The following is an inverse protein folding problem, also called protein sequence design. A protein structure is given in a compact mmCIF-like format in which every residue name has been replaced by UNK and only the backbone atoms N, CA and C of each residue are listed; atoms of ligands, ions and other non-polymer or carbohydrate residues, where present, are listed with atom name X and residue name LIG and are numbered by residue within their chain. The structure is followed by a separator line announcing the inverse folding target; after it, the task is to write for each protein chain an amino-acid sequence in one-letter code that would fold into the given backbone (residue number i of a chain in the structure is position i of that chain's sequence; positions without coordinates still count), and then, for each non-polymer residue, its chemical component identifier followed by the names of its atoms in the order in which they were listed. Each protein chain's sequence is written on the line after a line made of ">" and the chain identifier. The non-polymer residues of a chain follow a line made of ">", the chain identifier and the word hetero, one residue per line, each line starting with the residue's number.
data_IF_292394186606
#
_entry.id   IF_292394186606
#
_cell.length_a   1.000
_cell.length_b   1.000
_cell.length_c   1.000
_cell.angle_alpha   90.00
_cell.angle_beta   90.00
_cell.angle_gamma   90.00
#
_symmetry.space_group_name_H-M   'P 1'
#
loop_
_entity.id
_entity.type
_entity.pdbx_description
1 polymer ?
#
# COMPACT_ATOMS: atom_id res chain seq x y z
N UNK A 1 16.77 -40.66 18.14
CA UNK A 1 15.51 -39.70 17.22
C UNK A 1 14.70 -39.21 18.15
N UNK A 2 14.81 -37.93 18.08
CA UNK A 2 13.89 -36.52 18.51
C UNK A 2 13.12 -36.51 17.26
N UNK A 3 11.54 -36.51 16.99
CA UNK A 3 10.76 -36.59 16.31
C UNK A 3 10.93 -34.71 15.70
N UNK A 4 10.91 -34.49 15.07
CA UNK A 4 10.43 -33.42 14.17
C UNK A 4 8.94 -32.97 14.86
N UNK A 5 8.52 -32.36 15.27
CA UNK A 5 6.90 -31.52 15.42
C UNK A 5 7.06 -30.70 13.88
N UNK A 6 6.00 -31.58 13.15
CA UNK A 6 5.40 -30.65 12.05
C UNK A 6 5.12 -29.29 11.73
N UNK A 7 5.87 -28.16 11.14
CA UNK A 7 5.55 -26.74 12.00
C UNK A 7 3.63 -26.21 11.82
N UNK A 8 3.50 -26.06 13.15
CA UNK A 8 1.69 -25.30 13.04
C UNK A 8 1.94 -24.90 11.99
N UNK A 9 0.49 -25.46 10.88
CA UNK A 9 -0.18 -25.03 10.12
C UNK A 9 -0.51 -23.46 10.47
N UNK A 10 -0.09 -22.11 9.76
CA UNK A 10 -0.67 -21.09 10.77
C UNK A 10 -1.92 -20.63 10.23
N UNK A 11 -2.87 -20.59 10.67
CA UNK A 11 -4.15 -20.62 10.81
C UNK A 11 -4.19 -19.22 9.43
N UNK A 12 -5.75 -19.49 8.84
CA UNK A 12 -5.55 -18.11 8.24
C UNK A 12 -6.52 -16.74 8.58
N UNK A 13 -5.94 -15.77 8.60
CA UNK A 13 -5.99 -14.36 8.75
C UNK A 13 -6.35 -13.69 7.59
N UNK A 14 -7.48 -12.57 7.82
CA UNK A 14 -8.04 -11.75 7.48
C UNK A 14 -7.62 -10.21 7.74
N UNK A 15 -7.15 -9.61 6.88
CA UNK A 15 -6.49 -8.50 7.37
C UNK A 15 -7.41 -7.55 6.71
N UNK A 16 -7.45 -5.90 6.62
CA UNK A 16 -8.87 -5.05 5.65
C UNK A 16 -7.68 -4.82 4.70
N UNK A 17 -7.01 -4.59 4.79
CA UNK A 17 -6.22 -4.90 2.74
C UNK A 17 -6.34 -5.82 2.28
N UNK A 18 -6.42 -7.48 3.00
CA UNK A 18 -6.21 -8.73 2.14
C UNK A 18 -7.99 -8.45 1.76
N UNK A 19 -9.18 -7.83 2.99
CA UNK A 19 -10.62 -7.85 2.50
C UNK A 19 -10.75 -6.56 1.64
N UNK A 20 -10.09 -5.68 1.37
CA UNK A 20 -9.79 -4.36 0.47
C UNK A 20 -9.78 -4.99 -0.85
N UNK A 21 -9.14 -6.08 -1.06
CA UNK A 21 -8.45 -6.72 -2.32
C UNK A 21 -9.22 -7.47 -2.79
N UNK A 22 -9.74 -8.50 -2.03
CA UNK A 22 -11.10 -9.44 -2.39
C UNK A 22 -12.23 -8.38 -3.01
N UNK A 23 -12.90 -7.52 -2.43
CA UNK A 23 -13.62 -6.90 -2.91
C UNK A 23 -13.81 -6.28 -3.79
N UNK A 24 -12.51 -5.45 -4.32
CA UNK A 24 -12.25 -4.89 -5.68
C UNK A 24 -12.18 -6.13 -6.66
N UNK A 25 -11.62 -7.60 -6.50
CA UNK A 25 -11.17 -8.68 -7.25
C UNK A 25 -10.74 -10.00 -6.88
N UNK A 26 -11.63 -11.17 -6.44
CA UNK A 26 -11.49 -12.27 -6.01
C UNK A 26 -9.63 -12.83 -6.33
N UNK A 27 -9.80 -12.34 -7.29
CA UNK A 27 -8.65 -13.02 -7.99
C UNK A 27 -7.36 -11.87 -7.91
N UNK A 28 -7.31 -11.00 -7.70
CA UNK A 28 -6.53 -9.96 -7.23
C UNK A 28 -6.07 -10.23 -5.33
N UNK A 29 -7.24 -10.77 -5.03
CA UNK A 29 -7.06 -10.69 -3.43
C UNK A 29 -6.10 -11.82 -3.79
N UNK A 30 -6.35 -13.14 -4.43
CA UNK A 30 -5.49 -14.73 -5.07
C UNK A 30 -4.43 -14.90 -5.36
N UNK A 31 -3.87 -13.72 -6.36
CA UNK A 31 -2.77 -13.54 -6.79
C UNK A 31 -1.86 -12.32 -5.91
N UNK A 32 -2.63 -11.55 -4.71
CA UNK A 32 -1.74 -11.24 -3.44
C UNK A 32 -0.94 -12.01 -2.80
N UNK A 33 -1.50 -13.52 -2.95
CA UNK A 33 -0.99 -14.56 -2.00
C UNK A 33 0.04 -15.44 -2.26
N UNK A 34 0.01 -15.34 -3.60
CA UNK A 34 1.03 -16.12 -4.75
C UNK A 34 2.54 -15.69 -4.56
N UNK A 35 3.16 -14.85 -3.73
CA UNK A 35 4.72 -14.54 -3.81
C UNK A 35 5.00 -14.14 -5.15
N UNK A 36 3.97 -13.37 -6.00
CA UNK A 36 4.42 -13.15 -7.00
C UNK A 36 5.16 -11.30 -6.40
N UNK A 37 6.15 -11.26 -7.38
CA UNK A 37 6.99 -9.94 -7.15
C UNK A 37 5.96 -8.94 -7.04
N UNK A 38 6.30 -7.75 -5.97
CA UNK A 38 5.08 -6.59 -5.75
C UNK A 38 5.98 -5.51 -6.17
N UNK A 39 5.24 -4.29 -6.31
CA UNK A 39 6.20 -3.30 -6.99
C UNK A 39 5.98 -2.62 -5.58
N UNK A 40 7.49 -2.14 -5.46
CA UNK A 40 7.77 -1.18 -4.42
C UNK A 40 7.39 0.55 -4.72
N UNK A 41 6.46 1.44 -3.96
CA UNK A 41 6.09 2.10 -4.39
C UNK A 41 6.15 3.55 -3.81
N UNK A 42 7.11 4.92 -4.24
CA UNK A 42 7.75 5.97 -3.59
C UNK A 42 6.53 6.32 -2.65
N UNK A 43 5.26 6.71 -2.82
CA UNK A 43 4.24 7.31 -2.22
C UNK A 43 3.86 5.98 -1.15
N UNK A 44 3.97 4.68 -1.08
CA UNK A 44 3.77 3.86 0.16
C UNK A 44 5.09 3.76 1.10
N UNK A 45 6.01 4.08 0.34
CA UNK A 45 7.51 4.14 1.26
C UNK A 45 7.36 5.34 2.11
N UNK A 46 7.28 6.54 1.42
CA UNK A 46 6.85 7.43 1.73
C UNK A 46 5.96 7.26 2.83
N UNK A 47 4.95 6.74 2.96
CA UNK A 47 3.99 6.52 4.02
C UNK A 47 4.20 6.08 5.19
N UNK A 48 4.84 4.80 4.48
CA UNK A 48 5.68 3.92 5.75
C UNK A 48 6.77 4.67 7.01
N UNK A 49 7.48 5.67 6.43
CA UNK A 49 8.77 6.40 6.80
C UNK A 49 8.20 7.21 7.67
N UNK A 50 6.76 8.39 7.24
CA UNK A 50 6.58 9.07 7.80
C UNK A 50 5.27 8.78 9.20
N UNK A 51 4.73 7.32 8.94
CA UNK A 51 4.30 6.59 9.86
C UNK A 51 4.78 6.00 11.28
N UNK A 52 6.11 5.59 11.13
CA UNK A 52 6.84 4.65 11.86
C UNK A 52 7.25 6.10 12.77
N UNK A 53 7.94 7.45 11.82
CA UNK A 53 8.46 8.35 13.03
C UNK A 53 7.38 8.96 13.43
N UNK A 54 6.26 9.07 13.64
CA UNK A 54 5.47 9.62 14.29
C UNK A 54 4.92 8.47 15.22
N UNK A 55 5.15 7.15 15.51
CA UNK A 55 4.60 6.20 16.69
C UNK A 55 5.81 6.40 16.93
N UNK A 56 7.22 6.46 16.64
CA UNK A 56 8.76 6.76 17.53
C UNK A 56 8.71 7.69 18.29
N UNK A 57 7.96 8.92 17.16
CA UNK A 57 7.92 9.86 18.60
C UNK A 57 7.14 9.83 19.69
N UNK A 58 5.80 9.22 19.61
CA UNK A 58 5.05 8.90 20.54
C UNK A 58 5.88 7.10 21.69
N UNK A 59 6.58 6.62 21.26
CA UNK A 59 7.08 5.66 21.66
C UNK A 59 8.65 5.80 22.78
N UNK A 60 9.09 6.53 21.74
CA UNK A 60 10.35 6.98 22.57
C UNK A 60 10.58 7.50 24.13
N UNK A 61 11.68 7.50 24.76
CA UNK A 61 11.52 8.09 26.02
C UNK A 61 12.18 9.68 26.26
N UNK A 62 11.46 10.47 26.52
CA UNK A 62 11.87 11.95 26.05
C UNK A 62 12.05 12.69 27.77
N UNK A 63 12.26 11.81 28.96
CA UNK A 63 11.78 11.80 29.40
C UNK A 63 13.42 12.81 30.54
N UNK A 64 14.65 12.97 29.77
CA UNK A 64 16.05 13.52 29.48
C UNK A 64 15.24 15.06 29.58
N UNK A 65 14.03 15.81 28.79
CA UNK A 65 14.04 16.59 27.97
C UNK A 65 13.39 17.35 29.62
N UNK A 66 13.79 18.78 29.89
CA UNK A 66 13.25 19.39 30.53
C UNK A 66 11.81 19.80 30.74
N UNK A 67 11.07 19.55 31.58
CA UNK A 67 9.14 20.14 32.23
C UNK A 67 8.96 21.54 30.99
N UNK A 68 10.16 22.72 31.19
CA UNK A 68 10.10 23.86 30.37
C UNK A 68 11.02 23.80 28.85
N UNK A 69 11.42 22.92 28.68
CA UNK A 69 12.67 22.88 27.70
C UNK A 69 11.86 22.84 26.34
N UNK A 70 11.95 24.10 25.58
CA UNK A 70 11.53 24.34 24.08
C UNK A 70 12.33 24.00 22.77
N UNK A 71 12.10 24.56 21.97
CA UNK A 71 12.81 23.97 20.57
C UNK A 71 13.37 22.57 20.06
N UNK A 72 13.24 21.50 21.38
CA UNK A 72 14.01 20.45 20.99
C UNK A 72 13.36 19.38 20.04
N UNK A 73 11.96 19.72 19.69
CA UNK A 73 10.98 18.67 19.57
C UNK A 73 11.33 19.34 17.44
N UNK A 74 11.37 20.00 16.54
CA UNK A 74 11.77 19.93 15.45
C UNK A 74 13.17 19.31 15.31
N UNK A 75 14.15 19.39 15.50
CA UNK A 75 15.12 18.61 15.44
C UNK A 75 15.17 17.18 15.84
N UNK A 76 14.46 16.43 16.92
CA UNK A 76 14.19 15.42 17.35
C UNK A 76 13.12 14.24 16.31
N UNK A 77 12.39 15.07 16.18
CA UNK A 77 11.75 14.76 14.98
C UNK A 77 12.01 14.89 13.69
N UNK A 78 13.12 15.87 13.28
CA UNK A 78 13.45 15.59 11.98
C UNK A 78 14.99 14.20 12.09
N UNK A 79 15.57 13.95 13.05
CA UNK A 79 16.35 12.58 13.66
C UNK A 79 15.63 11.71 13.24
N UNK A 80 14.72 11.38 13.61
CA UNK A 80 13.68 10.18 14.26
C UNK A 80 12.75 10.12 12.59
N UNK A 81 12.28 11.06 11.77
CA UNK A 81 12.13 10.64 10.31
C UNK A 81 13.32 10.82 9.54
N UNK A 82 14.83 11.21 9.34
CA UNK A 82 15.58 11.15 8.62
C UNK A 82 16.11 9.37 8.97
N UNK A 83 15.89 9.03 9.95
CA UNK A 83 16.34 7.23 10.26
C UNK A 83 15.44 6.53 9.37
N UNK A 84 14.15 6.33 9.70
CA UNK A 84 12.78 5.67 9.07
C UNK A 84 12.88 5.76 7.54
N UNK A 85 13.48 6.94 7.10
CA UNK A 85 13.34 7.13 5.53
C UNK A 85 14.75 6.63 5.27
N UNK A 86 15.72 6.60 5.72
CA UNK A 86 17.08 5.36 5.33
C UNK A 86 16.39 3.92 5.16
N UNK A 87 15.99 4.11 6.50
CA UNK A 87 15.27 2.50 6.34
C UNK A 87 14.17 1.93 5.67
N UNK A 88 13.70 2.70 5.25
CA UNK A 88 12.27 2.25 4.14
C UNK A 88 13.48 2.26 2.64
N UNK A 89 14.00 3.20 2.76
CA UNK A 89 15.29 3.26 1.20
C UNK A 89 15.66 1.98 1.14
N UNK A 90 16.60 1.58 1.80
CA UNK A 90 17.55 0.44 1.82
C UNK A 90 16.15 -0.88 1.28
N UNK A 91 15.51 -0.87 2.59
CA UNK A 91 13.72 -2.06 2.06
C UNK A 91 13.68 -2.07 0.23
N UNK A 92 13.35 -0.40 -0.04
CA UNK A 92 12.80 0.11 -0.99
C UNK A 92 13.86 -0.39 -2.03
N UNK A 93 15.16 -0.04 -2.19
CA UNK A 93 16.29 -0.63 -3.11
C UNK A 93 16.19 -2.19 -3.09
N UNK A 94 16.58 -2.80 -2.25
CA UNK A 94 16.10 -4.29 -1.91
C UNK A 94 15.04 -5.00 -3.06
N UNK A 95 13.66 -4.32 -2.91
CA UNK A 95 12.78 -4.37 -3.53
C UNK A 95 13.03 -5.35 -5.12
N UNK A 96 13.03 -6.03 -5.75
CA UNK A 96 13.12 -6.16 -7.13
C UNK A 96 12.63 -5.22 -8.35
N UNK A 97 11.50 -5.55 -7.60
CA UNK A 97 10.14 -4.65 -8.55
C UNK A 97 10.37 -3.43 -8.05
N UNK A 98 11.01 -2.46 -8.62
CA UNK A 98 10.74 -0.78 -8.21
C UNK A 98 11.14 -0.12 -8.76
N UNK A 99 10.50 1.24 -8.70
CA UNK A 99 11.05 2.30 -9.79
C UNK A 99 12.08 3.01 -9.13
N UNK A 100 12.37 4.16 -9.13
CA UNK A 100 13.48 4.67 -9.10
C UNK A 100 13.43 5.80 -7.75
N UNK A 101 13.58 5.29 -6.56
CA UNK A 101 13.62 6.41 -5.67
C UNK A 101 13.75 7.78 -5.60
N UNK A 102 12.98 9.12 -5.31
CA UNK A 102 13.08 9.93 -5.49
C UNK A 102 13.26 11.04 -3.99
N UNK A 103 14.39 11.35 -4.18
CA UNK A 103 14.69 11.95 -2.75
C UNK A 103 14.37 13.50 -2.62
N UNK A 104 13.84 14.06 -3.97
CA UNK A 104 12.88 14.96 -3.73
C UNK A 104 11.85 14.79 -2.77
N UNK A 105 11.08 13.61 -2.63
CA UNK A 105 9.83 13.75 -2.03
C UNK A 105 10.51 13.85 -0.18
N UNK A 106 11.81 13.86 -0.07
CA UNK A 106 12.15 14.21 1.39
C UNK A 106 11.81 15.37 2.08
N UNK A 107 11.68 16.32 1.39
CA UNK A 107 10.39 17.38 1.56
C UNK A 107 9.18 17.13 2.52
N UNK A 108 8.34 16.58 1.07
CA UNK A 108 6.81 16.12 1.55
C UNK A 108 7.25 15.07 2.94
N UNK A 109 7.56 14.30 3.09
CA UNK A 109 7.84 13.69 4.15
C UNK A 109 7.66 14.12 5.77
N UNK A 110 8.74 15.53 5.47
CA UNK A 110 9.02 16.53 6.63
C UNK A 110 7.32 17.11 6.92
N UNK A 111 7.05 17.70 5.51
CA UNK A 111 5.93 17.82 5.77
C UNK A 111 4.80 17.04 6.38
N UNK A 112 4.75 15.85 5.95
CA UNK A 112 3.63 15.25 6.49
C UNK A 112 3.86 14.48 8.00
N UNK A 113 4.87 14.21 8.48
CA UNK A 113 5.25 14.09 9.81
C UNK A 113 4.95 15.13 10.39
N UNK A 114 5.12 16.48 9.88
CA UNK A 114 4.60 17.69 10.87
C UNK A 114 3.13 17.90 11.42
N UNK A 115 2.17 17.87 9.80
CA UNK A 115 1.40 17.66 9.98
C UNK A 115 0.54 16.49 10.70
N UNK A 116 1.31 14.98 10.96
CA UNK A 116 0.87 14.21 12.05
C UNK A 116 1.07 14.58 13.80
N UNK A 117 2.20 15.19 13.75
CA UNK A 117 2.78 16.19 15.15
C UNK A 117 1.47 17.08 15.21
N UNK A 118 0.80 18.01 13.98
CA UNK A 118 -0.25 19.13 14.18
C UNK A 118 -1.41 18.13 15.12
N UNK A 119 -1.66 17.12 14.53
CA UNK A 119 -3.36 16.18 14.65
C UNK A 119 -3.31 15.67 15.96
N UNK A 120 -1.97 15.06 16.75
CA UNK A 120 -1.83 14.91 17.65
C UNK A 120 -1.94 15.95 18.98
N UNK A 121 -1.37 17.64 18.85
CA UNK A 121 -1.77 18.52 19.83
C UNK A 121 -3.62 18.62 19.33
N UNK A 122 -3.82 18.45 18.07
CA UNK A 122 -5.36 19.19 18.20
C UNK A 122 -6.47 18.43 18.88
N UNK A 123 -5.33 16.80 19.07
CA UNK A 123 -6.35 16.00 19.81
C UNK A 123 -6.08 16.10 21.17
N UNK A 124 -5.59 16.92 21.63
CA UNK A 124 -4.85 16.95 23.16
C UNK A 124 -5.96 18.48 23.53
N UNK A 125 -6.50 19.16 22.60
CA UNK A 125 -7.35 20.39 22.63
C UNK A 125 -6.39 21.55 22.45
N UNK A 126 -5.20 21.72 21.55
CA UNK A 126 -3.71 22.53 21.13
C UNK A 126 -3.57 22.99 20.34
N UNK A 127 -4.53 24.18 19.52
CA UNK A 127 -4.36 24.60 18.69
C UNK A 127 -3.73 25.40 18.33
N UNK A 128 -2.61 25.75 16.52
CA UNK A 128 -2.02 27.02 16.74
C UNK A 128 -0.41 27.08 16.77
N UNK A 129 0.04 26.30 18.29
CA UNK A 129 1.07 26.09 18.69
C UNK A 129 1.95 26.21 17.92
N UNK A 130 3.26 27.17 17.72
CA UNK A 130 4.34 26.44 17.16
C UNK A 130 5.27 25.40 17.74
N UNK A 131 5.68 24.33 16.86
CA UNK A 131 6.71 23.23 17.38
C UNK A 131 7.64 23.47 17.96
N UNK A 132 8.28 24.42 17.91
CA UNK A 132 9.29 25.45 18.82
C UNK A 132 8.65 25.67 20.20
N UNK A 133 7.90 25.47 20.54
CA UNK A 133 6.99 26.13 22.05
C UNK A 133 6.92 24.27 22.18
N UNK A 134 6.75 23.55 21.65
CA UNK A 134 6.02 22.59 22.45
C UNK A 134 7.54 21.49 23.66
N UNK A 135 7.06 21.76 25.01
CA UNK A 135 7.92 21.95 26.03
C UNK A 135 7.81 20.36 25.91
N UNK A 136 8.72 19.89 26.78
CA UNK A 136 9.01 18.52 27.36
C UNK A 136 7.87 17.93 28.13
N UNK A 137 7.04 18.69 29.05
CA UNK A 137 6.28 18.69 29.89
C UNK A 137 5.01 18.53 28.74
N UNK A 138 4.84 18.99 27.91
CA UNK A 138 3.46 18.83 27.00
C UNK A 138 3.41 17.46 26.39
N UNK A 139 4.64 17.30 25.63
CA UNK A 139 4.71 16.59 24.45
C UNK A 139 5.12 14.75 25.56
N UNK A 140 5.24 14.78 26.89
CA UNK A 140 4.74 13.78 27.48
C UNK A 140 3.17 13.82 27.91
N UNK A 141 2.32 14.81 27.77
CA UNK A 141 1.35 14.54 28.24
C UNK A 141 0.73 14.32 27.07
N UNK A 142 0.60 14.55 25.64
CA UNK A 142 0.30 13.88 24.68
C UNK A 142 1.04 12.16 24.83
N UNK A 143 1.90 12.06 24.89
CA UNK A 143 2.43 10.47 24.75
C UNK A 143 1.28 9.77 26.01
N UNK A 144 1.16 10.18 27.32
CA UNK A 144 0.08 9.73 28.01
C UNK A 144 -1.50 9.48 27.61
N UNK A 145 -1.73 10.47 25.92
CA UNK A 145 -2.85 9.83 25.59
C UNK A 145 -2.57 8.84 24.88
N UNK A 146 -1.51 8.08 24.21
CA UNK A 146 -1.59 6.97 23.71
C UNK A 146 -1.36 5.42 24.33
N UNK A 147 -3.30 4.97 24.07
CA UNK A 147 -2.87 3.95 24.44
C UNK A 147 -2.00 2.29 24.23
N UNK A 148 -2.06 2.76 22.36
CA UNK A 148 -1.03 1.71 21.67
C UNK A 148 -0.70 2.54 21.03
N UNK A 149 0.25 2.09 20.25
CA UNK A 149 1.25 2.63 18.50
C UNK A 149 1.29 1.43 18.01
N UNK A 150 0.82 1.23 16.78
CA UNK A 150 1.41 0.19 16.05
C UNK A 150 0.89 -1.10 16.40
N UNK A 151 -0.47 -0.81 16.95
CA UNK A 151 -1.07 -2.17 17.93
C UNK A 151 -1.45 -3.04 16.96
N UNK A 152 -1.20 -4.37 17.56
CA UNK A 152 -2.00 -5.81 16.61
C UNK A 152 -2.90 -5.85 17.02
N UNK A 153 -4.73 -6.03 16.67
CA UNK A 153 -5.64 -6.08 16.57
C UNK A 153 -6.05 -7.58 16.36
N UNK A 154 -6.45 -8.47 16.78
CA UNK A 154 -7.15 -10.05 16.30
C UNK A 154 -8.67 -10.26 17.05
N UNK A 155 -9.36 -10.71 16.40
CA UNK A 155 -10.50 -11.20 16.82
C UNK A 155 -10.42 -12.31 17.66
N UNK A 156 -10.80 -12.80 18.90
CA UNK A 156 -11.00 -13.70 19.70
C UNK A 156 -10.55 -15.29 19.28
N UNK A 157 -11.30 -15.59 18.48
CA UNK A 157 -10.66 -16.77 17.23
C UNK A 157 -10.00 -16.47 16.47
N UNK A 158 -9.11 -15.74 16.23
CA UNK A 158 -7.90 -15.21 15.35
C UNK A 158 -7.94 -15.47 13.65
N UNK A 159 -9.35 -15.14 13.57
CA UNK A 159 -9.81 -15.78 12.02
C UNK A 159 -9.49 -13.84 11.59
N UNK A 160 -9.88 -12.74 12.15
CA UNK A 160 -9.96 -11.68 11.34
C UNK A 160 -8.93 -10.72 12.36
N UNK A 161 -7.62 -9.99 11.84
CA UNK A 161 -6.96 -9.25 12.12
C UNK A 161 -6.87 -7.64 11.37
N UNK A 162 -5.89 -6.82 12.26
CA UNK A 162 -5.48 -5.48 12.06
C UNK A 162 -4.59 -4.97 12.90
N UNK A 163 -3.61 -3.90 11.99
CA UNK A 163 -2.85 -2.98 13.07
C UNK A 163 -3.40 -1.70 12.99
N UNK A 164 -3.65 -1.51 14.31
CA UNK A 164 -3.97 0.20 14.67
C UNK A 164 -2.78 0.88 14.61
N UNK A 165 -2.69 2.24 13.69
CA UNK A 165 -1.54 2.94 13.63
C UNK A 165 -1.28 3.38 15.18
N UNK A 166 -2.67 4.10 15.70
CA UNK A 166 -2.92 4.85 16.92
C UNK A 166 -4.19 4.57 17.28
N UNK A 167 -4.03 3.67 18.88
CA UNK A 167 -5.52 4.13 19.75
C UNK A 167 -5.04 4.96 20.68
N UNK A 168 -5.80 6.22 20.89
CA UNK A 168 -5.43 7.02 21.63
C UNK A 168 -7.16 7.77 22.70
N UNK A 169 -6.64 7.75 23.94
CA UNK A 169 -7.59 8.03 25.19
C UNK A 169 -8.14 9.04 24.37
N UNK A 170 -9.56 9.33 24.27
CA UNK A 170 -10.51 10.64 23.48
C UNK A 170 -10.82 11.08 24.94
N UNK A 171 -10.41 12.23 24.89
CA UNK A 171 -10.30 13.61 25.82
C UNK A 171 -11.32 14.65 25.91
N UNK A 172 -12.24 14.74 26.45
CA UNK A 172 -13.28 15.83 26.58
C UNK A 172 -12.13 17.27 26.87
N UNK A 173 -13.17 18.24 26.79
CA UNK A 173 -12.44 19.98 27.23
C UNK A 173 -11.97 19.89 28.32
N UNK A 174 -12.26 19.36 29.35
CA UNK A 174 -11.93 19.03 30.87
C UNK A 174 -10.41 18.14 31.11
N UNK A 175 -10.23 17.74 30.02
CA UNK A 175 -9.05 16.60 29.80
C UNK A 175 -9.50 14.91 30.78
N UNK A 176 -10.70 14.81 30.85
CA UNK A 176 -11.24 13.50 31.26
C UNK A 176 -11.46 12.78 29.81
N UNK A 177 -11.28 11.08 30.36
CA UNK A 177 -10.94 10.52 29.21
C UNK A 177 -12.98 9.64 28.89
N UNK A 178 -13.80 10.12 27.72
CA UNK A 178 -14.60 9.92 27.46
C UNK A 178 -14.80 8.67 26.52
N UNK A 179 -13.80 8.12 26.22
CA UNK A 179 -13.82 7.49 24.93
C UNK A 179 -12.30 7.09 24.66
N UNK A 180 -12.39 6.07 23.45
CA UNK A 180 -10.84 5.53 23.18
C UNK A 180 -11.20 6.19 21.42
N UNK A 181 -10.46 6.56 20.76
CA UNK A 181 -10.06 7.11 19.26
C UNK A 181 -8.65 5.73 18.68
N UNK A 182 -9.47 5.17 17.44
CA UNK A 182 -8.84 4.35 16.70
C UNK A 182 -7.72 5.65 15.42
N UNK A 183 -7.00 5.74 15.28
CA UNK A 183 -6.24 7.01 14.63
C UNK A 183 -5.65 6.33 13.09
N UNK A 184 -6.08 5.87 12.33
CA UNK A 184 -5.23 5.60 10.98
C UNK A 184 -5.26 6.88 9.85
N UNK A 185 -3.44 6.87 10.03
CA UNK A 185 -2.78 8.14 9.47
C UNK A 185 -2.66 7.77 8.46
N UNK A 186 -2.64 8.53 7.37
CA UNK A 186 -2.49 8.93 5.56
C UNK A 186 -2.35 10.01 5.26
N UNK A 187 -0.95 9.46 4.37
CA UNK A 187 -0.39 10.26 3.58
C UNK A 187 -0.80 10.46 2.13
N UNK A 188 -1.68 10.14 1.66
CA UNK A 188 -2.51 10.18 0.56
C UNK A 188 -3.21 11.48 0.30
N UNK A 189 -3.84 11.67 -0.65
CA UNK A 189 -5.14 12.05 -1.29
C UNK A 189 -5.86 12.47 -0.25
N UNK A 190 -6.19 13.35 0.36
CA UNK A 190 -7.33 13.73 1.12
C UNK A 190 -9.05 13.70 0.99
N UNK A 191 -9.82 13.31 1.45
CA UNK A 191 -11.45 13.20 0.72
C UNK A 191 -11.81 14.20 0.52
N UNK A 192 -12.89 14.77 -0.23
CA UNK A 192 -13.27 15.59 -0.66
C UNK A 192 -14.64 15.77 0.50
N UNK A 193 -15.57 14.74 0.09
CA UNK A 193 -16.77 14.49 0.87
C UNK A 193 -17.47 13.47 2.41
N UNK A 194 -16.36 12.42 1.78
CA UNK A 194 -16.66 11.55 2.66
C UNK A 194 -15.34 10.57 2.46
N UNK A 195 -14.73 9.74 3.61
CA UNK A 195 -14.21 8.74 3.29
C UNK A 195 -14.54 7.76 1.88
N UNK A 196 -13.28 7.53 1.80
CA UNK A 196 -12.96 6.01 0.12
C UNK A 196 -14.36 4.81 1.25
N UNK A 197 -14.42 4.00 0.07
CA UNK A 197 -15.02 2.98 0.54
C UNK A 197 -14.71 1.68 1.67
N UNK A 198 -13.36 1.32 1.47
CA UNK A 198 -11.81 0.69 1.37
C UNK A 198 -11.74 0.95 3.06
N UNK A 199 -11.27 2.43 2.44
CA UNK A 199 -10.35 3.40 4.24
C UNK A 199 -11.66 3.05 5.13
N UNK A 200 -13.15 3.31 4.77
CA UNK A 200 -14.22 3.53 5.92
C UNK A 200 -14.65 1.99 6.38
N UNK A 201 -14.20 1.36 5.48
CA UNK A 201 -14.42 -0.33 5.68
C UNK A 201 -13.47 -0.82 6.77
N UNK A 202 -11.66 -0.22 6.59
CA UNK A 202 -11.05 -0.59 7.46
C UNK A 202 -11.01 0.20 8.76
N UNK A 203 -11.22 1.08 8.69
CA UNK A 203 -11.82 1.85 10.39
C UNK A 203 -12.57 1.17 10.94
N UNK A 204 -13.86 1.05 10.21
CA UNK A 204 -15.21 0.39 11.27
C UNK A 204 -14.62 -1.38 11.36
N UNK A 205 -14.02 -1.92 10.70
CA UNK A 205 -13.31 -3.37 11.27
C UNK A 205 -12.67 -2.95 12.17
N UNK A 206 -11.75 -2.36 12.57
CA UNK A 206 -10.63 -1.86 13.60
C UNK A 206 -11.81 -1.48 15.06
N UNK A 207 -13.03 -0.57 15.00
CA UNK A 207 -13.49 -0.49 16.28
C UNK A 207 -14.52 -1.52 16.21
N UNK A 208 -14.92 -2.49 15.50
CA UNK A 208 -15.89 -3.31 16.00
C UNK A 208 -15.23 -5.19 16.27
N UNK A 209 -13.98 -5.16 15.59
CA UNK A 209 -12.95 -5.98 16.61
C UNK A 209 -12.72 -5.39 17.74
N UNK A 210 -11.96 -3.63 17.87
CA UNK A 210 -11.86 -3.80 19.76
C UNK A 210 -13.13 -3.90 20.69
N UNK A 211 -14.01 -3.62 19.60
CA UNK A 211 -15.51 -3.22 20.95
C UNK A 211 -16.06 -4.90 21.24
N UNK A 212 -15.85 -5.70 20.29
CA UNK A 212 -15.92 -7.52 20.76
C UNK A 212 -15.19 -8.05 21.29
N UNK A 213 -13.63 -7.48 21.33
CA UNK A 213 -12.51 -7.73 22.12
C UNK A 213 -12.83 -7.48 23.55
N UNK A 214 -13.68 -6.34 23.51
CA UNK A 214 -13.64 -5.35 25.15
C UNK A 214 -15.44 -5.11 25.24
N UNK A 215 -16.44 -6.24 26.02
CA UNK A 215 -17.89 -5.98 25.90
C UNK A 215 -17.84 -4.53 26.52
N UNK A 216 -17.18 -4.13 28.00
CA UNK A 216 -17.22 -2.92 28.43
C UNK A 216 -16.44 -1.64 28.52
N UNK A 217 -15.61 -2.11 26.78
CA UNK A 217 -15.16 -0.63 26.23
C UNK A 217 -15.56 0.65 26.40
N UNK A 218 -15.25 2.12 26.78
CA UNK A 218 -15.76 3.26 26.36
C UNK A 218 -16.48 3.34 25.05
N UNK A 219 -17.00 4.37 24.56
CA UNK A 219 -17.30 4.48 23.23
C UNK A 219 -15.93 4.93 22.07
N UNK A 220 -15.82 4.10 21.63
CA UNK A 220 -15.03 4.21 20.32
C UNK A 220 -15.28 5.08 19.33
N UNK A 221 -14.85 5.81 18.38
CA UNK A 221 -14.69 6.73 17.71
C UNK A 221 -13.22 6.02 16.72
N UNK A 222 -13.43 6.13 15.38
CA UNK A 222 -12.58 5.87 14.54
C UNK A 222 -12.47 7.10 13.25
N UNK A 223 -11.02 7.15 12.93
CA UNK A 223 -10.73 8.27 12.15
C UNK A 223 -10.02 8.32 11.26
N UNK A 224 -9.74 8.52 9.94
CA UNK A 224 -8.97 8.68 9.05
C UNK A 224 -8.07 10.20 9.31
N UNK A 225 -6.70 9.97 9.87
CA UNK A 225 -6.00 11.18 9.69
C UNK A 225 -5.03 11.58 8.83
N UNK A 226 -5.67 12.41 8.08
CA UNK A 226 -4.55 13.01 6.95
C UNK A 226 -3.74 14.00 7.31
N UNK A 227 -2.13 13.55 7.22
CA UNK A 227 -1.20 14.54 7.58
C UNK A 227 -0.96 15.32 6.25
N UNK A 228 -1.47 15.23 5.01
CA UNK A 228 -0.85 16.44 4.15
C UNK A 228 -1.38 17.76 4.32
N UNK A 229 -2.69 17.80 5.17
CA UNK A 229 -3.29 18.76 5.26
C UNK A 229 -4.15 18.78 6.71
N UNK A 230 -3.28 18.09 7.47
CA UNK A 230 -4.09 18.17 9.15
C UNK A 230 -5.57 18.03 9.30
N UNK A 231 -6.02 16.94 8.59
CA UNK A 231 -7.54 16.88 8.24
C UNK A 231 -8.30 15.80 9.17
N UNK A 232 -8.37 15.57 9.46
CA UNK A 232 -9.56 13.99 10.14
C UNK A 232 -10.86 13.71 9.96
N UNK A 233 -10.96 12.67 9.17
CA UNK A 233 -12.55 12.44 8.54
C UNK A 233 -13.25 10.96 9.23
N UNK A 234 -13.86 11.45 9.82
CA UNK A 234 -14.80 9.96 10.75
C UNK A 234 -15.41 8.95 9.81
N UNK A 235 -15.20 7.66 10.51
CA UNK A 235 -15.25 6.70 9.70
C UNK A 235 -17.34 6.48 10.33
N UNK A 236 -18.19 5.91 9.24
CA UNK A 236 -19.50 6.20 9.50
C UNK A 236 -19.91 4.79 8.87
N UNK A 237 -20.77 4.15 9.90
CA UNK A 237 -21.68 3.17 9.32
C UNK A 237 -21.99 2.26 10.42
N UNK A 238 -22.79 1.22 9.90
CA UNK A 238 -23.05 -0.22 10.87
C UNK A 238 -21.95 -1.18 11.48
N UNK A 239 -21.96 -1.91 12.43
CA UNK A 239 -20.72 -3.28 12.50
C UNK A 239 -20.56 -4.07 11.44
N UNK A 240 -19.20 -4.29 10.83
CA UNK A 240 -18.93 -5.01 9.37
C UNK A 240 -18.60 -6.48 10.11
N UNK A 241 -18.43 -7.07 10.97
CA UNK A 241 -17.90 -8.05 11.96
C UNK A 241 -18.39 -9.12 10.82
N UNK A 242 -19.76 -9.47 10.73
CA UNK A 242 -20.57 -10.63 9.97
C UNK A 242 -19.91 -10.41 8.57
N UNK A 243 -19.70 -9.35 7.56
CA UNK A 243 -19.71 -9.03 6.54
C UNK A 243 -18.02 -9.80 6.11
N UNK A 244 -17.09 -9.36 7.35
CA UNK A 244 -15.55 -9.42 7.34
C UNK A 244 -15.56 -11.03 7.19
N UNK A 245 -16.66 -11.59 8.39
CA UNK A 245 -16.69 -13.05 8.32
C UNK A 245 -16.95 -13.91 7.19
N UNK A 246 -17.69 -13.55 6.30
CA UNK A 246 -18.10 -14.08 5.46
C UNK A 246 -16.94 -13.83 4.45
N UNK A 247 -16.36 -12.96 3.99
CA UNK A 247 -15.29 -12.80 3.25
C UNK A 247 -13.97 -13.51 3.98
N UNK A 248 -13.95 -13.74 5.25
CA UNK A 248 -13.16 -15.08 5.83
C UNK A 248 -13.37 -16.55 5.02
N UNK A 249 -14.29 -16.53 4.75
CA UNK A 249 -14.87 -17.85 4.63
C UNK A 249 -15.02 -17.82 3.15
N UNK A 250 -14.69 -16.85 2.39
CA UNK A 250 -14.76 -17.04 0.80
C UNK A 250 -13.15 -16.82 0.38
N UNK A 251 -12.55 -16.79 1.44
CA UNK A 251 -10.92 -16.61 0.94
C UNK A 251 -10.00 -17.47 1.64
N UNK A 252 -10.59 -18.39 2.18
CA UNK A 252 -10.04 -20.01 2.29
C UNK A 252 -8.57 -19.71 1.45
N UNK A 253 -7.42 -20.30 2.05
CA UNK A 253 -6.46 -20.67 1.08
C UNK A 253 -6.70 -21.79 0.46
N UNK A 254 -6.18 -21.51 -1.42
CA UNK A 254 -6.58 -22.29 -2.50
C UNK A 254 -5.64 -22.31 -3.47
N UNK A 255 -4.84 -23.48 -4.13
CA UNK A 255 -4.31 -23.38 -5.12
C UNK A 255 -4.66 -22.89 -6.42
N UNK A 256 -6.33 -23.07 -6.33
CA UNK A 256 -7.03 -22.71 -7.76
C UNK A 256 -6.89 -21.15 -7.96
N UNK A 257 -7.01 -20.47 -8.58
CA UNK A 257 -7.59 -18.97 -9.25
C UNK A 257 -8.97 -19.13 -8.34
N UNK A 258 -9.09 -17.95 -8.32
CA UNK A 258 -10.22 -17.24 -8.05
C UNK A 258 -11.23 -16.51 -9.04
N UNK A 259 -12.01 -16.82 -8.90
CA UNK A 259 -13.29 -15.74 -10.22
C UNK A 259 -12.81 -14.69 -10.22
N UNK A 260 -12.11 -13.88 -11.55
CA UNK A 260 -12.22 -12.38 -11.12
C UNK A 260 -13.82 -11.90 -11.67
N UNK A 261 -13.57 -10.65 -10.98
CA UNK A 261 -14.61 -9.46 -11.27
C UNK A 261 -14.19 -8.02 -12.56
N UNK A 262 -13.93 -8.80 -13.84
CA UNK A 262 -13.26 -7.21 -14.60
C UNK A 262 -14.03 -6.09 -14.43
N UNK A 263 -13.77 -4.74 -14.30
CA UNK A 263 -14.55 -3.71 -14.52
C UNK A 263 -13.82 -2.81 -14.44
N UNK A 264 -14.60 -1.14 -14.20
CA UNK A 264 -13.74 0.06 -14.12
C UNK A 264 -13.16 -0.13 -12.78
N UNK A 265 -13.16 -0.32 -12.01
CA UNK A 265 -12.42 -0.43 -10.79
C UNK A 265 -11.69 -1.26 -10.47
N UNK A 266 -11.38 -2.17 -11.06
CA UNK A 266 -10.38 -3.38 -10.74
C UNK A 266 -9.73 -3.33 -12.28
N UNK A 267 -9.69 -4.49 -13.32
CA UNK A 267 -9.42 -4.16 -14.61
C UNK A 267 -8.85 -2.48 -14.88
N UNK A 268 -9.89 -1.90 -14.78
CA UNK A 268 -9.75 -0.42 -15.32
C UNK A 268 -8.56 0.22 -14.18
N UNK A 269 -8.87 -0.10 -12.75
CA UNK A 269 -7.94 0.70 -11.72
C UNK A 269 -6.71 0.29 -11.74
N UNK A 270 -6.37 0.10 -10.67
CA UNK A 270 -4.62 -0.25 -10.10
C UNK A 270 -4.57 -1.85 -9.52
N UNK A 271 -3.71 -2.19 -10.68
CA UNK A 271 -3.67 -3.71 -10.25
C UNK A 271 -2.29 -3.97 -10.05
N UNK A 272 -1.10 -4.60 -9.18
CA UNK A 272 -0.17 -4.67 -8.80
C UNK A 272 0.27 -6.29 -9.96
N UNK A 273 -1.04 -6.89 -10.32
CA UNK A 273 -0.44 -8.25 -10.73
C UNK A 273 -1.13 -8.65 -12.33
N UNK A 274 -1.06 -7.55 -13.03
CA UNK A 274 -1.72 -7.05 -14.27
C UNK A 274 -1.09 -8.22 -15.19
N UNK A 275 0.75 -8.45 -15.54
CA UNK A 275 1.38 -9.09 -16.08
C UNK A 275 1.10 -11.02 -15.43
N UNK A 276 0.62 -11.21 -14.98
CA UNK A 276 0.14 -12.50 -14.17
C UNK A 276 -1.35 -12.76 -14.53
N UNK A 277 -2.61 -11.91 -15.11
CA UNK A 277 -3.86 -11.68 -15.29
C UNK A 277 -4.38 -11.76 -16.29
N UNK A 278 -4.85 -12.90 -17.13
CA UNK A 278 -5.89 -12.72 -18.73
C UNK A 278 -6.44 -11.83 -18.85
N UNK A 279 -6.99 -12.02 -17.88
CA UNK A 279 -8.77 -11.06 -17.64
C UNK A 279 -8.48 -9.60 -17.73
N UNK A 280 -7.71 -9.17 -17.23
CA UNK A 280 -7.44 -7.79 -17.38
C UNK A 280 -6.95 -7.28 -18.96
N UNK A 281 -6.29 -8.08 -19.61
CA UNK A 281 -6.00 -8.20 -20.88
C UNK A 281 -6.88 -7.92 -22.00
N UNK A 282 -8.12 -9.20 -21.74
CA UNK A 282 -9.23 -8.94 -22.08
C UNK A 282 -9.69 -7.99 -22.12
N UNK A 283 -10.25 -7.72 -20.84
CA UNK A 283 -11.10 -6.35 -20.47
C UNK A 283 -10.90 -5.40 -20.85
N UNK A 284 -9.72 -5.06 -21.77
CA UNK A 284 -8.82 -3.57 -21.85
C UNK A 284 -8.92 -3.80 -23.10
N UNK A 285 -9.10 -4.87 -24.02
CA UNK A 285 -9.30 -5.47 -25.43
C UNK A 285 -10.52 -4.66 -25.85
N UNK A 286 -11.29 -5.42 -24.95
CA UNK A 286 -13.28 -5.63 -24.95
C UNK A 286 -13.60 -4.29 -25.25
N UNK A 287 -12.92 -3.60 -24.17
CA UNK A 287 -13.64 -1.98 -23.91
C UNK A 287 -12.32 -0.93 -24.87
N UNK A 288 -11.90 -1.25 -25.46
CA UNK A 288 -10.94 -0.79 -26.65
C UNK A 288 -10.43 0.55 -26.23
N UNK A 289 -9.40 0.00 -24.96
CA UNK A 289 -8.84 0.85 -23.90
C UNK A 289 -7.08 0.51 -24.11
N UNK A 290 -7.26 -0.16 -24.83
CA UNK A 290 -5.68 -1.04 -25.12
C UNK A 290 -4.82 0.30 -25.86
N UNK A 291 -3.79 0.36 -25.17
CA UNK A 291 -2.64 1.23 -25.65
C UNK A 291 -3.27 3.02 -26.14
N UNK A 292 -4.13 3.49 -25.16
CA UNK A 292 -4.86 4.40 -25.23
C UNK A 292 -4.43 5.46 -24.43
N UNK A 293 -4.35 6.29 -23.98
CA UNK A 293 -4.09 7.77 -23.80
C UNK A 293 -2.78 7.80 -23.49
N UNK A 294 -2.22 8.67 -22.69
CA UNK A 294 -0.89 9.33 -22.76
C UNK A 294 0.08 8.58 -22.07
N UNK A 295 0.03 7.91 -20.58
CA UNK A 295 0.02 6.55 -20.32
C UNK A 295 -0.88 5.34 -19.92
N UNK A 296 -0.22 4.23 -20.70
CA UNK A 296 -0.59 3.10 -21.50
C UNK A 296 -0.24 2.30 -20.22
N UNK A 297 -0.64 1.07 -20.00
CA UNK A 297 -0.21 -0.75 -20.24
C UNK A 297 -0.21 -1.56 -21.67
N UNK A 298 0.63 -2.29 -21.81
CA UNK A 298 0.68 -2.96 -22.98
C UNK A 298 1.85 -4.67 -22.24
N UNK A 299 1.42 -5.49 -23.53
CA UNK A 299 2.14 -6.41 -24.14
C UNK A 299 2.94 -6.60 -25.02
N UNK A 300 3.72 -6.83 -24.89
CA UNK A 300 4.31 -6.73 -26.43
C UNK A 300 5.42 -7.55 -26.67
N UNK A 301 6.34 -7.10 -28.01
CA UNK A 301 7.11 -8.48 -28.29
C UNK A 301 8.16 -7.60 -28.34
N UNK A 302 9.39 -7.77 -28.26
CA UNK A 302 10.62 -7.26 -28.59
C UNK A 302 11.38 -7.94 -29.43
N UNK A 303 11.94 -6.80 -30.08
CA UNK A 303 12.10 -6.96 -32.06
C UNK A 303 13.76 -7.26 -31.74
N UNK A 304 14.09 -5.93 -31.80
CA UNK A 304 15.37 -5.26 -31.24
C UNK A 304 15.87 -4.16 -29.83
N UNK A 305 16.56 -4.51 -29.90
CA UNK A 305 16.93 -3.74 -28.22
C UNK A 305 18.41 -3.44 -28.36
N UNK A 306 19.25 -2.21 -28.01
CA UNK A 306 20.78 -1.62 -28.00
C UNK A 306 20.72 -1.43 -26.60
N UNK A 307 21.52 -2.34 -25.64
CA UNK A 307 21.73 -2.18 -24.26
C UNK A 307 22.58 -1.10 -23.70
N UNK A 308 23.27 -0.38 -25.11
CA UNK A 308 24.05 0.74 -24.59
C UNK A 308 23.33 2.21 -24.43
N UNK A 309 22.28 2.16 -26.09
CA UNK A 309 21.68 3.46 -25.76
C UNK A 309 20.68 3.02 -25.17
N UNK A 310 19.65 1.81 -25.13
CA UNK A 310 18.22 1.30 -24.49
C UNK A 310 17.29 1.63 -25.73
N UNK A 311 17.81 2.02 -26.63
CA UNK A 311 16.99 2.19 -27.84
C UNK A 311 16.12 0.99 -28.30
N UNK A 312 14.64 0.55 -28.75
CA UNK A 312 14.28 -1.17 -28.93
C UNK A 312 13.02 -0.81 -30.37
N UNK A 313 12.71 -1.93 -30.75
CA UNK A 313 12.01 -2.21 -31.53
C UNK A 313 10.84 -2.91 -30.98
N UNK A 314 9.95 -2.59 -30.66
CA UNK A 314 8.49 -3.56 -30.05
C UNK A 314 7.76 -3.24 -30.82
N UNK A 315 6.77 -4.44 -30.73
CA UNK A 315 5.22 -5.13 -31.92
C UNK A 315 4.44 -5.20 -30.66
N UNK A 316 3.39 -4.24 -30.61
CA UNK A 316 2.02 -4.11 -30.12
C UNK A 316 1.05 -5.73 -30.06
N UNK A 317 1.05 -6.55 -29.22
CA UNK A 317 -0.20 -7.33 -29.39
C UNK A 317 -1.41 -7.47 -28.92
N UNK A 318 -1.80 -8.43 -29.05
CA UNK A 318 -3.19 -8.56 -28.81
C UNK A 318 -3.84 -10.00 -28.15
N UNK A 319 -4.57 -10.04 -27.23
CA UNK A 319 -4.96 -11.24 -26.56
C UNK A 319 -5.52 -12.29 -27.86
N UNK A 320 -4.74 -13.32 -27.55
CA UNK A 320 -5.61 -14.73 -28.27
C UNK A 320 -5.72 -16.02 -27.09
N UNK A 321 -7.01 -16.99 -27.56
CA UNK A 321 -7.19 -17.76 -26.56
C UNK A 321 -7.31 -17.21 -25.21
N UNK A 322 -8.03 -16.26 -24.86
CA UNK A 322 -8.46 -16.09 -24.08
C UNK A 322 -7.87 -14.94 -23.00
N UNK A 323 -6.75 -14.57 -23.65
CA UNK A 323 -5.40 -13.68 -23.55
C UNK A 323 -4.49 -14.29 -22.65
N UNK A 324 -4.62 -15.56 -22.90
CA UNK A 324 -3.34 -16.94 -22.95
C UNK A 324 -1.99 -16.45 -23.18
N UNK A 325 -2.34 -16.24 -24.67
CA UNK A 325 -1.21 -16.09 -25.49
C UNK A 325 -1.22 -14.82 -26.04
N UNK A 326 0.00 -13.98 -26.68
CA UNK A 326 -0.23 -12.88 -26.91
C UNK A 326 0.11 -13.35 -28.09
N UNK A 327 -0.66 -12.67 -29.09
CA UNK A 327 -0.61 -12.41 -30.94
C UNK A 327 0.05 -11.28 -31.22
N UNK A 328 1.32 -11.02 -32.55
CA UNK A 328 1.43 -10.07 -32.92
C UNK A 328 0.51 -9.28 -34.26
N UNK A 329 0.18 -7.64 -33.77
CA UNK A 329 -0.55 -6.79 -34.83
C UNK A 329 -0.12 -6.58 -36.05
N UNK A 330 1.11 -6.49 -35.86
CA UNK A 330 2.29 -5.96 -37.49
C UNK A 330 2.45 -4.85 -36.86
N UNK A 331 1.45 -4.18 -35.79
CA UNK A 331 2.06 -2.77 -35.58
C UNK A 331 3.39 -2.53 -34.44
N UNK A 332 4.74 -2.34 -35.53
CA UNK A 332 5.79 -1.70 -34.62
C UNK A 332 5.97 -0.35 -34.18
N UNK A 333 6.56 -0.21 -32.71
CA UNK A 333 6.54 1.21 -32.49
C UNK A 333 8.28 0.78 -31.84
N UNK A 334 9.17 2.48 -32.04
CA UNK A 334 10.24 2.35 -31.83
C UNK A 334 9.91 2.92 -29.89
N UNK A 335 10.79 2.49 -29.12
CA UNK A 335 10.67 2.06 -27.80
C UNK A 335 12.15 2.96 -27.42
N UNK A 336 12.02 3.72 -26.10
CA UNK A 336 13.80 3.71 -25.22
C UNK A 336 13.22 3.60 -23.89
N UNK A 337 13.80 2.49 -23.60
CA UNK A 337 14.28 2.25 -22.07
C UNK A 337 15.27 3.47 -21.29
N UNK A 338 14.94 3.67 -20.34
CA UNK A 338 15.94 4.44 -19.46
C UNK A 338 16.17 4.37 -18.13
N UNK A 339 16.68 4.71 -17.59
CA UNK A 339 17.75 4.29 -16.09
C UNK A 339 16.60 2.87 -15.75
N UNK A 340 15.87 2.63 -14.71
CA UNK A 340 15.32 1.56 -13.95
C UNK A 340 14.42 0.58 -15.27
N UNK A 341 13.84 0.92 -16.09
CA UNK A 341 12.76 1.14 -16.85
C UNK A 341 14.33 0.14 -18.11
N UNK A 342 15.35 0.50 -18.05
CA UNK A 342 16.30 -0.22 -18.81
C UNK A 342 16.93 -1.65 -17.75
N UNK A 343 17.39 -1.25 -16.86
CA UNK A 343 18.01 -2.15 -15.99
C UNK A 343 17.00 -3.46 -16.17
N UNK A 344 15.18 -2.88 -15.75
CA UNK A 344 14.52 -4.04 -15.67
C UNK A 344 14.38 -5.00 -16.86
N UNK A 345 15.01 -4.76 -18.24
CA UNK A 345 14.25 -4.64 -19.51
C UNK A 345 15.72 -6.15 -19.14
N UNK A 346 16.78 -5.49 -18.94
CA UNK A 346 18.23 -6.42 -19.00
C UNK A 346 18.23 -7.75 -18.44
N UNK A 347 17.73 -7.31 -16.27
CA UNK A 347 17.50 -8.73 -15.91
C UNK A 347 16.40 -9.52 -16.30
N UNK A 348 15.64 -9.15 -17.18
CA UNK A 348 14.28 -10.20 -18.29
C UNK A 348 14.98 -10.84 -18.97
N UNK A 349 16.04 -10.20 -19.83
CA UNK A 349 16.59 -10.83 -20.89
C UNK A 349 17.75 -11.68 -20.77
N UNK A 350 18.44 -11.38 -19.00
CA UNK A 350 19.87 -11.92 -18.56
C UNK A 350 18.79 -13.53 -17.74
N UNK A 351 17.30 -13.61 -17.45
CA UNK A 351 16.95 -14.48 -16.68
C UNK A 351 16.50 -15.72 -17.84
N UNK A 352 16.99 -15.25 -19.59
CA UNK A 352 16.27 -15.72 -20.61
C UNK A 352 15.04 -16.35 -20.49
N UNK A 353 14.01 -14.76 -20.49
CA UNK A 353 13.00 -15.22 -20.43
C UNK A 353 12.78 -14.90 -22.51
N UNK A 354 12.08 -16.15 -22.77
CA UNK A 354 11.47 -16.01 -24.37
C UNK A 354 10.03 -15.87 -24.48
N UNK A 355 9.82 -14.83 -25.03
CA UNK A 355 8.66 -14.28 -25.18
C UNK A 355 7.69 -13.47 -24.94
N UNK A 356 6.33 -12.85 -24.78
CA UNK A 356 6.23 -11.48 -24.43
C UNK A 356 6.75 -10.74 -23.70
N UNK A 357 6.48 -9.68 -23.23
CA UNK A 357 6.57 -8.97 -22.00
C UNK A 357 5.46 -7.80 -22.01
N UNK A 358 5.11 -7.86 -20.22
CA UNK A 358 4.57 -6.76 -20.18
C UNK A 358 4.99 -5.23 -19.61
N UNK A 359 4.49 -4.28 -20.16
CA UNK A 359 5.41 -3.00 -20.20
C UNK A 359 3.97 -1.95 -19.65
N UNK A 360 4.29 -1.70 -18.07
CA UNK A 360 3.50 -1.03 -17.39
C UNK A 360 3.77 0.59 -17.15
N UNK A 361 2.59 1.02 -17.45
CA UNK A 361 2.93 3.04 -17.28
C UNK A 361 3.05 3.36 -18.40
N UNK A 362 3.79 3.23 -19.36
CA UNK A 362 4.64 3.88 -20.91
C UNK A 362 3.71 5.19 -20.96
N UNK A 363 5.12 6.07 -21.40
CA UNK A 363 4.58 7.18 -22.14
C UNK A 363 4.50 6.81 -23.20
N UNK A 364 2.92 6.73 -24.22
CA UNK A 364 2.76 6.81 -25.59
C UNK A 364 2.69 8.12 -26.23
N UNK A 365 2.27 8.90 -25.59
CA UNK A 365 2.01 10.08 -26.43
C UNK A 365 2.83 10.39 -27.57
N UNK A 366 4.07 10.10 -27.11
CA UNK A 366 5.69 10.59 -28.23
C UNK A 366 5.38 9.56 -29.37
N UNK A 367 6.18 9.81 -30.45
CA UNK A 367 6.28 9.48 -31.12
C UNK A 367 7.05 7.56 -31.11
N UNK A 368 8.63 7.73 -29.92
CA UNK A 368 8.92 7.20 -29.49
C UNK A 368 8.23 6.88 -28.04
N UNK A 369 7.93 5.54 -27.81
CA UNK A 369 7.27 5.23 -26.39
C UNK A 369 8.56 5.34 -25.49
N UNK A 370 8.41 6.00 -24.29
CA UNK A 370 9.15 6.00 -23.13
C UNK A 370 8.96 5.02 -22.27
N UNK A 371 9.60 4.37 -21.65
CA UNK A 371 9.66 3.38 -21.06
C UNK A 371 10.91 3.71 -19.13
N UNK A 372 10.66 4.64 -18.59
CA UNK A 372 11.23 5.30 -18.14
C UNK A 372 11.35 4.72 -16.69
N UNK A 373 11.94 5.18 -15.64
CA UNK A 373 12.50 4.92 -14.55
C UNK A 373 11.18 4.02 -13.36
N UNK A 374 9.69 5.16 -13.94
CA UNK A 374 8.85 4.25 -13.21
C UNK A 374 7.46 3.05 -13.51
N UNK A 375 8.29 2.56 -14.90
CA UNK A 375 7.59 1.52 -15.99
C UNK A 375 7.49 0.77 -15.04
N UNK A 376 6.61 -0.55 -15.22
CA UNK A 376 7.02 -2.13 -14.95
C UNK A 376 7.95 -2.85 -16.43
N UNK A 377 8.87 -3.47 -15.94
CA UNK A 377 9.04 -4.37 -17.09
C UNK A 377 9.28 -5.59 -17.01
N UNK A 378 8.50 -6.75 -17.07
CA UNK A 378 7.66 -7.90 -16.87
C UNK A 378 7.49 -8.95 -17.83
N UNK A 379 8.48 -10.40 -17.63
CA UNK A 379 7.80 -11.44 -18.29
C UNK A 379 6.25 -11.66 -18.13
N UNK A 380 5.21 -11.37 -19.34
CA UNK A 380 3.73 -12.04 -20.17
C UNK A 380 3.72 -13.47 -19.59
N UNK A 381 3.32 -14.00 -17.96
CA UNK A 381 3.28 -14.81 -17.50
C UNK A 381 1.57 -15.05 -17.10
N UNK A 382 0.89 -14.84 -17.82
CA UNK A 382 -1.23 -14.98 -17.45
C UNK A 382 -0.69 -16.48 -16.44
N UNK A 383 -1.42 -16.19 -15.61
CA UNK A 383 -1.72 -17.93 -14.83
C UNK A 383 -3.51 -18.21 -15.00
N UNK A 384 -3.33 -19.26 -15.34
CA UNK A 384 -4.30 -19.77 -16.37
C UNK A 384 -5.67 -20.44 -14.72
N UNK A 385 -7.13 -20.37 -15.49
CA UNK A 385 -8.22 -20.22 -14.34
C UNK A 385 -8.28 -22.33 -14.81
N UNK A 386 -8.78 -22.30 -13.51
CA UNK A 386 -9.31 -24.25 -13.62
C UNK A 386 -8.11 -24.78 -13.39
N UNK A 387 -6.98 -24.40 -13.09
CA UNK A 387 -5.90 -25.26 -12.60
C UNK A 387 -5.19 -24.79 -11.60
N UNK A 388 -4.24 -25.68 -11.10
CA UNK A 388 -3.57 -25.44 -9.82
C UNK A 388 -2.16 -24.63 -9.90
N UNK A 389 -2.34 -23.87 -9.31
CA UNK A 389 -1.24 -23.14 -9.34
C UNK A 389 0.32 -23.02 -7.95
N UNK A 390 0.97 -24.09 -8.18
CA UNK A 390 1.91 -24.39 -7.72
C UNK A 390 3.40 -23.52 -7.53
N UNK A 391 3.94 -22.64 -6.41
CA UNK A 391 4.30 -22.09 -6.49
C UNK A 391 5.83 -22.24 -6.59
N UNK A 392 6.27 -20.93 -7.52
CA UNK A 392 7.72 -21.34 -7.70
C UNK A 392 8.50 -20.62 -6.86
N UNK A 393 9.68 -21.91 -6.10
CA UNK A 393 9.94 -21.75 -4.73
C UNK A 393 11.56 -20.93 -4.90
#
# INVERSE_FOLDING_TARGET
>A
MAGETPPAVREHMLSPSAWNRYETCPRMYWLSRQRLPRKAGMAASLGTAVHASIEDLLLNDYSNIGNQQDDWLPEEALRVLKLRWEEEKEVFMNTPRRPKWKEEKWKEAIKQQRGGVIMLLDHVGIQGLDHKRITGALWRKIQKHAIAVEGELKTKDGRLMGRLDLLLADVNDAGEMTGWLVADLKTGRTPDKKLKTEVNRQLRLYRDILLDNNPNAPKVRTEGWYTQNSSKWPAIGENVLEQAYAAWQETQPTTIPMEPTPGKDSCGGFCDWKAWCQHWWNWRHENGTLHKDDFSDAVVLLHEFDSNSGSAVIELCEPFDGGIRAIPTGIRKSAKFDDRGKDALQEVLASKHQGPLFLGSIMTAQSTWRIGHWCDVLPWKPILDGVEYIREN
#
